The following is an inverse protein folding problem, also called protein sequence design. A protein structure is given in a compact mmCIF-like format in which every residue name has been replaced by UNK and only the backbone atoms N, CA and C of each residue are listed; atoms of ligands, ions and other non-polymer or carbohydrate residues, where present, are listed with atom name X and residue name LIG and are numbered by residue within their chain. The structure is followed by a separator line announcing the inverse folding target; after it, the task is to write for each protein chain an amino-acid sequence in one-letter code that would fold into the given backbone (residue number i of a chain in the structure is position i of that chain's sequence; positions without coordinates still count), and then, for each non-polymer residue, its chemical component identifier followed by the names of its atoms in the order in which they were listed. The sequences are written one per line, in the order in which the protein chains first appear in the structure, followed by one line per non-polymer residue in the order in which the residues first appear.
data_IF_708656361110
#
_entry.id   IF_708656361110
#
_cell.length_a   1.000
_cell.length_b   1.000
_cell.length_c   1.000
_cell.angle_alpha   90.00
_cell.angle_beta   90.00
_cell.angle_gamma   90.00
#
_symmetry.space_group_name_H-M   'P 1'
#
loop_
_entity.id
_entity.type
_entity.pdbx_description
1 polymer ?
#
# COMPACT_ATOMS: atom_id res chain seq x y z
N UNK A 1 -16.61 27.99 -1.26
CA UNK A 1 -15.44 28.21 -1.74
C UNK A 1 -15.77 27.64 -3.11
N UNK A 2 -15.08 28.75 -4.27
CA UNK A 2 -15.21 28.60 -5.82
C UNK A 2 -14.79 27.59 -6.31
N UNK A 3 -15.31 26.55 -7.45
CA UNK A 3 -15.13 25.96 -8.25
C UNK A 3 -13.99 26.17 -9.06
N UNK A 4 -13.84 27.83 -9.62
CA UNK A 4 -12.82 28.13 -10.50
C UNK A 4 -11.38 28.13 -9.95
N UNK A 5 -11.02 28.25 -8.83
CA UNK A 5 -9.93 28.46 -8.20
C UNK A 5 -9.28 27.17 -7.72
N UNK A 6 -9.68 25.87 -7.70
CA UNK A 6 -9.29 24.44 -7.83
C UNK A 6 -8.64 24.16 -8.97
N UNK A 7 -8.60 24.91 -10.24
CA UNK A 7 -8.35 24.57 -11.55
C UNK A 7 -7.36 25.11 -11.76
N UNK A 8 -7.41 26.72 -11.21
CA UNK A 8 -6.23 27.64 -11.15
C UNK A 8 -5.13 27.22 -10.48
N UNK A 9 -5.06 26.31 -9.13
CA UNK A 9 -4.61 25.57 -8.41
C UNK A 9 -3.80 24.43 -8.91
N UNK A 10 -4.93 23.37 -9.54
CA UNK A 10 -4.23 22.39 -10.21
C UNK A 10 -3.06 22.58 -10.94
N UNK A 11 -3.53 23.85 -12.57
CA UNK A 11 -2.75 23.89 -13.37
C UNK A 11 -1.44 24.43 -13.32
N UNK A 12 -1.27 25.22 -12.15
CA UNK A 12 -0.15 25.87 -11.80
C UNK A 12 0.98 25.16 -10.80
N UNK A 13 0.66 23.90 -10.49
CA UNK A 13 1.42 22.65 -9.22
C UNK A 13 1.52 21.92 -10.46
N UNK A 14 1.18 21.66 -11.50
CA UNK A 14 1.00 20.39 -12.67
C UNK A 14 1.97 21.18 -13.62
N UNK A 15 2.49 22.50 -13.85
CA UNK A 15 3.25 23.16 -14.97
C UNK A 15 4.45 22.93 -14.22
N UNK A 16 5.08 22.72 -12.85
CA UNK A 16 6.84 22.17 -12.65
C UNK A 16 7.32 21.17 -12.66
N UNK A 17 8.13 20.71 -13.33
CA UNK A 17 8.76 19.39 -13.10
C UNK A 17 9.51 18.88 -11.38
N UNK A 18 8.84 19.61 -10.60
CA UNK A 18 9.35 19.46 -9.46
C UNK A 18 8.58 18.38 -8.46
N UNK A 19 7.04 18.80 -8.37
CA UNK A 19 5.80 17.78 -8.08
C UNK A 19 5.97 16.33 -8.62
N UNK A 20 5.93 16.42 -9.72
CA UNK A 20 6.19 14.57 -10.52
C UNK A 20 7.36 13.76 -9.82
N UNK A 21 8.48 14.82 -9.36
CA UNK A 21 9.63 14.00 -8.80
C UNK A 21 9.48 13.81 -7.31
N UNK A 22 8.43 14.82 -6.68
CA UNK A 22 8.48 14.43 -4.83
C UNK A 22 7.43 13.40 -5.11
N UNK A 23 6.26 13.43 -6.03
CA UNK A 23 5.06 12.63 -5.49
C UNK A 23 5.90 10.81 -5.62
N UNK A 24 6.92 10.61 -7.03
CA UNK A 24 7.40 9.74 -7.36
C UNK A 24 8.06 8.86 -6.80
N UNK A 25 9.16 10.09 -5.71
CA UNK A 25 10.05 9.69 -4.43
C UNK A 25 9.22 9.12 -3.35
N UNK A 26 7.87 9.94 -2.95
CA UNK A 26 7.26 9.42 -1.92
C UNK A 26 6.53 8.25 -2.07
N UNK A 27 5.84 8.00 -3.61
CA UNK A 27 5.33 7.08 -3.65
C UNK A 27 6.37 5.42 -3.61
N UNK A 28 7.56 5.61 -4.24
CA UNK A 28 8.25 4.63 -4.30
C UNK A 28 8.59 4.48 -2.80
N UNK A 29 9.00 5.08 -2.23
CA UNK A 29 9.54 5.34 -0.57
C UNK A 29 8.47 4.03 0.22
N UNK A 30 6.61 4.88 -0.07
CA UNK A 30 5.75 4.15 0.58
C UNK A 30 5.91 2.32 0.30
N UNK A 31 6.09 2.25 -1.42
CA UNK A 31 5.64 0.64 -1.66
C UNK A 31 7.04 -0.13 -1.19
N UNK A 32 8.28 0.29 -1.29
CA UNK A 32 9.80 -0.24 -1.11
C UNK A 32 9.49 -0.41 0.75
N UNK A 33 8.98 0.47 1.46
CA UNK A 33 8.69 0.31 2.73
C UNK A 33 7.72 -0.94 3.39
N UNK A 34 6.85 -0.96 2.87
CA UNK A 34 5.63 -2.17 2.88
C UNK A 34 6.04 -3.14 2.69
N UNK A 35 6.50 -3.53 1.26
CA UNK A 35 7.11 -4.55 0.71
C UNK A 35 8.04 -4.99 1.77
N UNK A 36 9.16 -4.15 2.40
CA UNK A 36 9.98 -4.65 3.23
C UNK A 36 9.39 -5.09 4.35
N UNK A 37 8.71 -4.20 5.27
CA UNK A 37 8.43 -4.76 6.55
C UNK A 37 7.30 -6.92 6.36
N UNK A 38 6.46 -6.83 5.03
CA UNK A 38 5.55 -7.92 4.67
C UNK A 38 7.13 -8.73 4.44
N UNK A 39 8.15 -8.83 4.48
CA UNK A 39 9.03 -9.32 3.94
C UNK A 39 9.58 -9.98 5.06
N UNK A 40 9.69 -9.11 6.16
CA UNK A 40 10.32 -9.56 7.85
C UNK A 40 9.29 -10.31 7.96
N UNK A 41 8.26 -10.73 8.04
CA UNK A 41 6.89 -12.13 9.01
C UNK A 41 6.46 -12.48 7.64
N UNK A 42 6.95 -13.12 6.93
CA UNK A 42 6.41 -13.74 5.48
C UNK A 42 5.23 -14.36 5.76
N UNK A 43 5.35 -14.87 6.96
CA UNK A 43 4.53 -15.92 7.50
C UNK A 43 3.31 -15.47 8.38
N UNK A 44 2.85 -13.88 8.83
CA UNK A 44 2.24 -13.09 9.42
C UNK A 44 1.05 -12.69 7.85
N UNK A 45 2.15 -12.47 7.28
CA UNK A 45 1.58 -12.04 5.58
C UNK A 45 0.64 -13.19 4.78
N UNK A 46 1.32 -14.27 4.76
CA UNK A 46 0.59 -15.28 4.46
C UNK A 46 -0.55 -15.84 5.40
N UNK A 47 -0.73 -15.60 6.94
CA UNK A 47 -2.09 -15.38 7.15
C UNK A 47 -2.80 -14.39 7.11
N UNK A 48 -2.46 -13.37 7.10
CA UNK A 48 -3.35 -12.38 6.24
C UNK A 48 -4.28 -12.62 4.96
N UNK A 49 -3.05 -13.33 3.99
CA UNK A 49 -3.43 -13.67 2.32
C UNK A 49 -5.16 -15.02 2.56
N UNK A 50 -4.55 -16.09 3.87
CA UNK A 50 -5.19 -16.91 3.75
C UNK A 50 -6.50 -16.94 4.39
N UNK A 51 -7.07 -15.19 4.51
CA UNK A 51 -8.32 -15.14 5.50
C UNK A 51 -8.92 -14.96 3.93
N UNK A 52 -7.99 -14.03 2.66
CA UNK A 52 -8.90 -13.78 1.84
C UNK A 52 -10.01 -15.10 1.21
N UNK A 53 -9.16 -16.45 1.61
CA UNK A 53 -9.91 -17.33 1.05
C UNK A 53 -10.12 -17.56 -0.73
N UNK A 54 -8.67 -17.15 -1.15
CA UNK A 54 -8.94 -16.29 -2.69
C UNK A 54 -7.89 -17.43 -3.39
N UNK A 55 -6.57 -18.42 -2.33
CA UNK A 55 -5.87 -18.54 -3.74
C UNK A 55 -5.30 -20.18 -2.46
N UNK A 56 -5.70 -21.40 -3.12
CA UNK A 56 -5.10 -22.78 -2.34
C UNK A 56 -4.11 -22.33 -1.32
N UNK A 57 -4.02 -23.36 -0.31
CA UNK A 57 -2.69 -23.42 0.50
C UNK A 57 -1.05 -23.25 -0.19
N UNK A 58 -1.09 -24.33 -1.09
CA UNK A 58 0.03 -24.19 -1.44
C UNK A 58 0.54 -23.45 -2.01
N UNK A 59 -0.13 -22.15 -2.27
CA UNK A 59 -0.16 -21.16 -3.16
C UNK A 59 0.06 -19.81 -2.37
N UNK A 60 -0.27 -19.78 -1.01
CA UNK A 60 0.03 -19.01 0.04
C UNK A 60 1.53 -18.61 0.04
N UNK A 61 2.21 -19.63 0.57
CA UNK A 61 3.83 -19.62 1.05
C UNK A 61 5.19 -18.29 -0.25
N UNK A 62 4.61 -18.83 -1.74
CA UNK A 62 5.30 -17.84 -2.70
C UNK A 62 4.46 -16.83 -2.85
N UNK A 63 3.28 -16.86 -3.03
CA UNK A 63 2.48 -15.10 -2.63
C UNK A 63 2.63 -14.53 -2.23
N UNK A 64 3.02 -14.98 -0.58
CA UNK A 64 3.65 -13.43 0.35
C UNK A 64 4.56 -13.59 0.41
N UNK A 65 5.66 -14.20 -0.14
CA UNK A 65 6.95 -13.59 -0.67
C UNK A 65 7.17 -12.79 -1.88
N UNK A 66 6.55 -13.89 -3.17
CA UNK A 66 6.60 -12.63 -4.42
C UNK A 66 6.02 -12.04 -4.41
N UNK A 67 4.82 -11.24 -4.22
CA UNK A 67 4.14 -10.18 -3.90
C UNK A 67 4.67 -8.85 -2.93
N UNK A 68 5.32 -9.04 -1.85
CA UNK A 68 6.00 -7.99 -1.24
C UNK A 68 7.37 -7.90 -1.85
N UNK A 69 8.09 -8.63 -2.33
CA UNK A 69 9.12 -8.84 -3.46
C UNK A 69 9.31 -7.73 -4.48
N UNK A 70 7.63 -8.08 -5.31
CA UNK A 70 7.52 -7.38 -6.29
C UNK A 70 7.53 -5.98 -5.58
N UNK A 71 6.63 -5.57 -4.63
CA UNK A 71 6.45 -4.46 -4.32
C UNK A 71 7.27 -3.43 -3.95
N UNK A 72 8.48 -4.33 -3.28
CA UNK A 72 9.93 -3.32 -2.98
C UNK A 72 10.73 -3.16 -4.42
N UNK A 73 11.07 -4.24 -5.20
CA UNK A 73 11.57 -4.10 -6.63
C UNK A 73 10.74 -2.84 -7.19
N UNK A 74 9.29 -3.32 -7.28
CA UNK A 74 8.82 -1.93 -7.86
C UNK A 74 9.04 0.02 -7.02
N UNK A 75 8.90 -0.30 -6.14
CA UNK A 75 9.40 0.79 -5.10
C UNK A 75 10.80 1.44 -5.18
N UNK A 76 11.70 0.54 -5.62
CA UNK A 76 12.90 0.74 -5.76
C UNK A 76 13.00 1.10 -6.83
N UNK A 77 12.56 0.91 -8.10
CA UNK A 77 12.69 0.68 -9.66
C UNK A 77 12.08 2.17 -9.78
N UNK A 78 11.05 2.53 -9.05
CA UNK A 78 10.49 3.78 -9.09
C UNK A 78 11.31 4.97 -8.59
N UNK A 79 12.21 4.89 -7.27
CA UNK A 79 12.34 5.86 -6.86
C UNK A 79 14.43 5.95 -7.79
N UNK A 80 14.77 4.90 -8.84
CA UNK A 80 15.68 4.89 -9.20
C UNK A 80 15.31 5.30 -11.21
N UNK A 81 14.31 5.92 -10.63
CA UNK A 81 13.78 6.22 -12.40
C UNK A 81 13.68 5.70 -13.49
N UNK A 82 13.66 3.96 -13.60
CA UNK A 82 13.55 3.20 -14.37
C UNK A 82 11.92 2.94 -15.21
N UNK A 83 12.22 3.22 -16.41
CA UNK A 83 10.86 3.01 -17.22
C UNK A 83 10.10 1.90 -16.71
N UNK A 84 8.48 1.96 -16.55
CA UNK A 84 7.89 0.85 -16.68
C UNK A 84 7.43 0.30 -15.06
N UNK A 85 7.74 0.76 -14.00
CA UNK A 85 8.08 0.65 -12.31
C UNK A 85 6.82 1.65 -12.15
N UNK A 86 6.05 2.53 -12.81
CA UNK A 86 5.24 3.13 -12.41
C UNK A 86 3.86 2.14 -12.86
N UNK A 87 3.97 1.85 -13.73
CA UNK A 87 2.96 1.02 -14.27
C UNK A 87 2.89 -0.51 -13.95
N UNK A 88 4.26 -0.81 -13.49
CA UNK A 88 3.97 -2.26 -12.09
C UNK A 88 3.13 -1.62 -11.08
N UNK A 89 3.35 -0.91 -10.16
CA UNK A 89 2.81 -0.40 -9.53
C UNK A 89 1.53 0.00 -9.42
N UNK A 90 1.23 0.97 -10.48
CA UNK A 90 -0.24 0.94 -10.64
C UNK A 90 -0.99 -0.34 -10.97
N UNK A 91 -0.40 -1.44 -11.72
CA UNK A 91 -0.72 -2.69 -11.72
C UNK A 91 -1.36 -3.46 -10.54
N UNK A 92 -0.10 -3.17 -9.68
CA UNK A 92 -0.39 -3.98 -8.39
C UNK A 92 -1.57 -3.27 -7.51
N UNK A 93 -1.61 -1.98 -7.52
CA UNK A 93 -2.48 -1.03 -7.15
C UNK A 93 -3.87 -1.48 -7.41
N UNK A 94 -4.35 -1.44 -8.47
CA UNK A 94 -5.41 -2.01 -9.25
C UNK A 94 -5.61 -3.37 -8.46
N UNK A 95 -5.13 -4.40 -8.32
CA UNK A 95 -5.07 -6.01 -8.09
C UNK A 95 -5.44 -5.79 -6.56
N UNK A 96 -4.74 -4.87 -6.24
CA UNK A 96 -4.63 -4.75 -4.21
C UNK A 96 -6.32 -4.09 -4.42
N UNK A 97 -6.67 -3.11 -5.01
CA UNK A 97 -8.07 -2.16 -4.34
C UNK A 97 -9.23 -3.60 -5.17
N UNK A 98 -9.01 -4.24 -6.20
CA UNK A 98 -9.83 -5.41 -6.79
C UNK A 98 -9.79 -6.51 -5.34
N UNK A 99 -8.83 -6.83 -4.68
CA UNK A 99 -8.75 -7.80 -3.73
C UNK A 99 -9.70 -7.20 -2.30
N UNK A 100 -9.26 -5.85 -2.08
CA UNK A 100 -10.01 -5.12 -0.88
C UNK A 100 -11.44 -5.13 -1.37
N UNK A 101 -12.43 -5.15 -2.58
CA UNK A 101 -13.06 -4.72 -2.98
C UNK A 101 -13.95 -6.10 -2.84
N UNK A 102 -13.03 -7.42 -3.52
CA UNK A 102 -13.69 -8.96 -2.98
C UNK A 102 -13.96 -9.13 -1.54
N UNK A 103 -13.33 -8.85 -0.70
CA UNK A 103 -13.20 -9.09 0.66
C UNK A 103 -14.70 -8.16 1.07
N UNK A 104 -14.84 -6.96 0.67
CA UNK A 104 -15.81 -6.34 0.92
C UNK A 104 -17.56 -7.13 0.82
N UNK A 105 -17.33 -7.15 -0.51
CA UNK A 105 -18.49 -8.29 -0.90
C UNK A 105 -18.65 -9.14 -0.72
N UNK A 106 -17.80 -10.32 0.57
CA UNK A 106 -17.73 -11.28 1.20
C UNK A 106 -17.88 -11.03 2.47
N UNK A 107 -18.32 -9.37 3.28
CA UNK A 107 -18.59 -8.99 4.41
C UNK A 107 -16.84 -9.83 5.34
N UNK A 108 -15.77 -9.91 4.38
CA UNK A 108 -14.81 -10.53 5.42
C UNK A 108 -14.24 -9.14 6.16
N UNK A 109 -13.80 -9.33 7.44
CA UNK A 109 -13.32 -8.89 8.27
C UNK A 109 -11.65 -8.69 8.60
N UNK A 110 -11.39 -8.69 7.44
CA UNK A 110 -9.61 -8.83 7.60
C UNK A 110 -8.65 -7.61 7.10
N UNK A 111 -7.54 -7.27 7.97
CA UNK A 111 -7.04 -6.25 7.79
C UNK A 111 -6.23 -5.81 6.57
N UNK A 112 -6.52 -4.87 5.65
CA UNK A 112 -5.86 -4.78 4.25
C UNK A 112 -4.03 -5.30 4.15
N UNK A 113 -3.51 -5.36 5.38
CA UNK A 113 -2.16 -6.07 5.24
C UNK A 113 -1.63 -4.86 4.60
N UNK A 114 -1.67 -3.89 4.63
CA UNK A 114 -0.53 -2.93 3.84
C UNK A 114 0.54 -2.04 5.07
N UNK A 115 -0.33 -2.60 6.41
CA UNK A 115 0.74 -1.83 7.47
C UNK A 115 0.63 -3.46 8.11
N UNK A 116 1.40 -4.01 8.65
CA UNK A 116 1.27 -5.45 9.42
C UNK A 116 1.04 -5.43 10.70
N UNK A 117 0.14 -5.93 11.27
CA UNK A 117 0.46 -6.00 12.45
C UNK A 117 1.44 -6.24 13.07
N UNK A 118 2.34 -5.39 13.85
CA UNK A 118 1.62 -4.63 15.10
C UNK A 118 1.93 -2.97 14.95
N UNK A 119 1.92 -2.55 13.46
CA UNK A 119 1.84 -1.54 12.97
C UNK A 119 0.52 -0.69 13.43
N UNK A 120 -0.63 -1.11 13.70
CA UNK A 120 -1.67 -0.78 14.17
C UNK A 120 -1.72 -1.12 15.77
N UNK A 121 -1.45 -1.87 16.78
CA UNK A 121 -1.01 -1.85 17.84
C UNK A 121 -0.46 -0.97 18.75
N UNK A 122 0.22 0.05 17.82
CA UNK A 122 0.83 1.77 18.47
C UNK A 122 -0.27 2.70 18.46
N UNK A 123 -1.43 2.37 17.35
CA UNK A 123 -2.36 3.52 17.25
C UNK A 123 -3.76 3.05 18.45
N UNK A 124 -3.45 1.84 19.25
CA UNK A 124 -4.12 1.32 20.28
C UNK A 124 -3.57 1.73 21.36
N UNK A 125 -2.07 2.11 21.68
CA UNK A 125 -2.00 3.18 22.43
C UNK A 125 -2.40 4.93 22.33
N UNK A 126 -2.30 4.93 21.22
CA UNK A 126 -3.09 6.86 21.12
C UNK A 126 -4.47 7.11 21.42
N UNK A 127 -5.27 5.83 21.00
CA UNK A 127 -6.49 6.29 21.63
C UNK A 127 -7.34 5.89 22.99
N UNK A 128 -6.10 5.08 23.69
CA UNK A 128 -6.11 4.38 25.16
C UNK A 128 -5.65 5.93 25.95
N UNK A 129 -4.75 6.85 25.61
CA UNK A 129 -4.36 7.91 25.99
C UNK A 129 -5.15 9.12 25.92
N UNK A 130 -5.61 9.16 25.02
CA UNK A 130 -6.61 10.30 24.57
C UNK A 130 -8.30 10.13 25.39
N UNK A 131 -8.60 8.88 25.50
CA UNK A 131 -9.84 8.92 26.41
C UNK A 131 -9.61 8.32 27.92
N UNK A 132 -8.29 8.86 28.13
CA UNK A 132 -8.22 9.03 30.02
C UNK A 132 -7.45 10.41 30.45
N UNK A 133 -7.12 11.22 29.14
CA UNK A 133 -7.41 12.72 29.44
C UNK A 133 -8.25 13.46 28.96
N UNK A 134 -8.88 13.07 28.77
CA UNK A 134 -10.85 13.40 28.75
C UNK A 134 -11.74 13.00 29.71
#
# INVERSE_FOLDING_TARGET
MSMTDLKKYSKTILGSPWPDRIIRLALGAVFMYAGFVKLIDPKAFAKVISHYNLIPEVLLAPVAIGLPLLEFLAGLGLILNIRGSLSVICSMLVVFVLVLWYGILKDLSIDCGCFTPEELAGQAGLQKAFYRDL
#
